data_IF_368335379832
#
_entry.id   IF_368335379832
#
_cell.length_a   1.000
_cell.length_b   1.000
_cell.length_c   1.000
_cell.angle_alpha   90.00
_cell.angle_beta   90.00
_cell.angle_gamma   90.00
#
_symmetry.space_group_name_H-M   'P 1'
#
loop_
_entity.id
_entity.type
_entity.pdbx_description
1 polymer ?
#
# COMPACT_ATOMS: atom_id res chain seq x y z
N UNK A 1 -10.82 15.35 14.62
CA UNK A 1 -10.65 14.19 13.45
C UNK A 1 -9.62 15.35 12.49
N UNK A 2 -8.41 14.67 12.27
CA UNK A 2 -7.76 15.57 11.53
C UNK A 2 -8.46 15.74 9.60
N UNK A 3 -8.81 16.40 9.42
CA UNK A 3 -9.10 16.24 7.35
C UNK A 3 -8.35 15.44 6.81
N UNK A 4 -9.46 14.59 6.52
CA UNK A 4 -8.81 13.51 6.00
C UNK A 4 -8.35 13.79 4.45
N UNK A 5 -6.83 14.71 4.25
CA UNK A 5 -6.61 15.40 2.86
C UNK A 5 -5.85 14.56 1.94
N UNK A 6 -6.02 13.29 2.04
CA UNK A 6 -5.06 12.09 1.42
C UNK A 6 -6.10 12.05 0.85
N UNK A 7 -7.58 11.59 0.80
CA UNK A 7 -8.55 10.71 0.16
C UNK A 7 -9.47 11.83 -0.90
N UNK A 8 -9.31 11.55 -1.95
CA UNK A 8 -10.27 12.50 -2.61
C UNK A 8 -11.95 12.17 -3.02
N UNK A 9 -12.28 12.73 -2.81
CA UNK A 9 -14.08 12.18 -2.89
C UNK A 9 -14.44 11.24 -4.39
N UNK A 10 -15.05 10.19 -4.76
CA UNK A 10 -15.75 9.52 -5.60
C UNK A 10 -15.97 10.69 -6.75
N UNK A 11 -15.09 10.32 -8.13
CA UNK A 11 -15.37 11.05 -9.20
C UNK A 11 -15.13 12.45 -9.02
N UNK A 12 -14.37 13.00 -8.15
CA UNK A 12 -14.09 14.30 -7.94
C UNK A 12 -12.94 14.97 -8.47
N UNK A 13 -12.55 16.03 -9.26
CA UNK A 13 -11.61 16.20 -9.89
C UNK A 13 -10.27 16.15 -8.76
N UNK A 14 -8.92 15.64 -9.66
CA UNK A 14 -8.13 15.94 -9.00
C UNK A 14 -6.50 16.43 -9.28
N UNK A 15 -6.46 17.43 -8.82
CA UNK A 15 -5.08 18.56 -8.98
C UNK A 15 -3.95 17.86 -8.45
N UNK A 16 -2.14 17.31 -8.99
CA UNK A 16 -1.44 16.62 -8.37
C UNK A 16 -0.89 18.20 -7.61
N UNK A 17 -0.74 19.28 -8.42
CA UNK A 17 -0.20 20.75 -7.48
C UNK A 17 -1.08 20.64 -6.02
N UNK A 18 -2.78 20.05 -5.43
CA UNK A 18 -2.83 20.62 -4.48
C UNK A 18 -2.58 19.87 -3.37
N UNK A 19 -1.33 18.95 -3.31
CA UNK A 19 -0.48 17.34 -2.83
C UNK A 19 1.12 18.01 -2.67
N UNK A 20 0.89 18.46 -1.84
CA UNK A 20 2.55 18.71 -1.31
C UNK A 20 3.29 17.80 -0.67
N UNK A 21 4.34 17.38 -2.09
CA UNK A 21 5.17 15.99 -1.81
C UNK A 21 6.00 16.33 -0.33
N UNK A 22 6.36 17.44 0.56
CA UNK A 22 6.80 17.66 1.80
C UNK A 22 5.85 17.83 2.69
N UNK A 23 4.56 17.42 2.43
CA UNK A 23 3.16 17.40 3.86
C UNK A 23 3.84 16.37 4.80
N UNK A 24 4.35 16.57 6.37
CA UNK A 24 4.72 15.70 7.08
C UNK A 24 3.21 15.35 7.90
N UNK A 25 1.91 15.77 7.44
CA UNK A 25 0.75 16.15 8.57
C UNK A 25 0.50 16.46 9.87
N UNK A 26 2.03 17.29 10.02
CA UNK A 26 2.28 17.61 11.54
C UNK A 26 3.14 16.52 12.17
N UNK A 27 3.32 15.61 11.85
CA UNK A 27 4.28 14.57 12.15
C UNK A 27 5.85 15.08 12.19
N UNK A 28 6.82 15.26 13.44
CA UNK A 28 8.03 15.25 13.86
C UNK A 28 8.61 13.75 13.57
N UNK A 29 9.93 13.78 13.19
CA UNK A 29 10.67 12.27 12.91
C UNK A 29 10.57 11.31 14.33
N UNK A 30 10.75 11.69 15.42
CA UNK A 30 10.31 10.92 16.93
C UNK A 30 9.28 10.38 16.76
N UNK A 31 8.02 11.30 17.30
CA UNK A 31 6.73 10.92 16.98
C UNK A 31 6.51 9.77 15.86
N UNK A 32 6.43 10.23 14.25
CA UNK A 32 6.30 8.97 13.60
C UNK A 32 7.00 7.80 13.15
N UNK A 33 8.13 7.68 14.31
CA UNK A 33 8.78 6.59 14.49
C UNK A 33 8.24 5.37 15.62
N UNK A 34 7.69 6.33 16.30
CA UNK A 34 7.06 6.08 17.55
C UNK A 34 5.35 5.57 17.21
N UNK A 35 4.90 6.02 16.89
CA UNK A 35 3.84 5.52 16.33
C UNK A 35 3.39 4.44 14.53
N UNK A 36 4.69 4.28 14.21
CA UNK A 36 5.17 3.38 12.87
C UNK A 36 5.13 2.08 13.94
N UNK A 37 5.72 1.92 15.18
CA UNK A 37 6.02 0.75 15.54
C UNK A 37 4.97 0.35 16.37
N UNK A 38 3.92 0.91 17.49
CA UNK A 38 2.54 0.61 17.69
C UNK A 38 2.01 0.13 16.66
N UNK A 39 1.75 1.35 15.09
CA UNK A 39 0.90 0.52 14.56
C UNK A 39 1.38 -0.66 13.49
N UNK A 40 2.64 -0.60 13.52
CA UNK A 40 3.54 -2.33 12.94
C UNK A 40 3.11 -3.08 13.67
N UNK A 41 2.68 -3.59 14.92
CA UNK A 41 2.62 -4.61 16.03
C UNK A 41 1.16 -4.68 15.58
N UNK A 42 0.02 -3.70 15.86
CA UNK A 42 -1.20 -3.69 15.83
C UNK A 42 -1.41 -4.20 14.27
N UNK A 43 -0.93 -4.11 13.47
CA UNK A 43 -1.18 -3.89 11.73
C UNK A 43 -0.78 -5.98 11.54
N UNK A 44 0.49 -6.75 12.60
CA UNK A 44 0.75 -7.94 12.67
C UNK A 44 -0.70 -8.76 12.99
N UNK A 45 -1.10 -8.14 14.54
CA UNK A 45 -2.08 -8.75 15.01
C UNK A 45 -3.69 -8.58 14.16
N UNK A 46 -3.95 -7.89 13.48
CA UNK A 46 -4.89 -7.82 12.63
C UNK A 46 -4.52 -8.90 11.60
N UNK A 47 -3.67 -8.83 10.95
CA UNK A 47 -3.11 -9.64 10.15
C UNK A 47 -3.48 -11.33 10.35
N UNK A 48 -3.19 -11.82 11.27
CA UNK A 48 -3.09 -12.78 11.77
C UNK A 48 -4.32 -13.39 11.99
N UNK A 49 -5.65 -12.47 12.77
CA UNK A 49 -7.12 -12.60 12.88
C UNK A 49 -7.63 -12.41 10.82
N UNK A 50 -7.11 -11.53 10.12
CA UNK A 50 -7.63 -11.71 8.69
C UNK A 50 -7.64 -13.29 8.10
N UNK A 51 -6.05 -13.90 8.84
CA UNK A 51 -5.65 -14.85 8.16
C UNK A 51 -7.02 -16.11 8.63
N UNK A 52 -6.47 -16.18 10.18
CA UNK A 52 -7.10 -17.04 10.83
C UNK A 52 -9.22 -17.17 10.25
N UNK A 53 -9.48 -15.94 10.14
CA UNK A 53 -10.89 -16.01 9.40
C UNK A 53 -10.66 -16.11 8.35
N UNK A 54 -10.20 -16.47 7.50
CA UNK A 54 -10.51 -16.89 5.95
C UNK A 54 -11.68 -16.20 5.27
N UNK A 55 -12.15 -15.36 5.83
CA UNK A 55 -13.55 -15.00 4.77
C UNK A 55 -13.17 -13.27 3.99
N UNK A 56 -12.12 -12.34 4.19
CA UNK A 56 -11.69 -11.25 3.89
C UNK A 56 -10.45 -11.30 3.70
N UNK A 57 -9.99 -10.66 2.37
CA UNK A 57 -9.05 -10.34 1.57
C UNK A 57 -8.45 -8.85 1.26
N UNK A 58 -6.83 -7.96 1.44
CA UNK A 58 -6.98 -7.01 1.46
C UNK A 58 -5.87 -7.06 0.57
N UNK A 59 -6.33 -6.48 -0.39
CA UNK A 59 -5.51 -5.74 -1.92
C UNK A 59 -4.48 -4.38 -1.36
N UNK A 60 -3.39 -4.31 -1.34
CA UNK A 60 -2.82 -2.69 -1.37
C UNK A 60 -2.20 -2.56 -2.93
N UNK A 61 -2.99 -1.57 -2.85
CA UNK A 61 -2.30 -1.11 -4.51
C UNK A 61 -1.09 0.27 -4.12
N UNK A 62 0.61 -0.24 -4.80
CA UNK A 62 1.38 0.87 -4.44
C UNK A 62 1.47 1.35 -6.09
N UNK A 63 1.25 2.64 -6.22
CA UNK A 63 1.62 3.28 -7.45
C UNK A 63 2.79 4.17 -7.06
N UNK A 64 3.45 5.02 -8.12
CA UNK A 64 4.56 5.93 -7.90
C UNK A 64 5.33 6.02 -9.15
N UNK A 65 5.98 7.42 -9.04
CA UNK A 65 7.06 7.20 -10.13
C UNK A 65 8.49 5.97 -9.52
N UNK A 66 9.45 6.17 -10.62
CA UNK A 66 10.41 5.64 -10.16
C UNK A 66 11.29 6.45 -8.75
N UNK A 67 12.16 5.50 -8.16
CA UNK A 67 12.27 6.32 -6.76
C UNK A 67 11.41 6.51 -5.87
N UNK A 68 10.19 6.36 -5.97
CA UNK A 68 9.00 6.90 -5.23
C UNK A 68 9.42 6.09 -3.91
N UNK A 69 9.86 5.31 -3.56
CA UNK A 69 10.40 4.86 -1.89
C UNK A 69 9.28 3.32 -2.03
N UNK A 70 8.45 3.16 -3.15
CA UNK A 70 7.30 1.95 -3.51
C UNK A 70 8.18 0.55 -2.19
N UNK A 71 9.37 0.09 -2.94
CA UNK A 71 9.65 -0.86 -2.33
C UNK A 71 9.97 -0.38 -0.63
N UNK A 72 10.34 0.11 -0.26
CA UNK A 72 10.78 0.72 1.26
C UNK A 72 9.96 0.64 2.01
N UNK A 73 8.26 1.00 1.39
CA UNK A 73 7.23 1.44 2.24
C UNK A 73 7.23 0.03 2.52
N UNK A 74 6.70 -0.72 1.60
CA UNK A 74 6.56 -2.51 1.33
C UNK A 74 7.49 -2.97 2.71
N UNK A 75 8.23 -2.83 2.60
CA UNK A 75 9.42 -3.24 3.84
C UNK A 75 8.89 -3.01 5.13
N UNK A 76 8.89 -1.71 5.35
CA UNK A 76 9.39 -1.33 6.63
C UNK A 76 7.15 -1.17 6.88
N UNK A 77 6.93 -1.46 6.59
CA UNK A 77 5.72 -1.18 6.85
C UNK A 77 4.50 -2.82 7.26
N UNK A 78 5.48 -3.73 6.23
CA UNK A 78 4.77 -5.04 6.63
C UNK A 78 6.03 -5.98 7.53
N UNK A 79 6.69 -5.33 7.87
CA UNK A 79 8.08 -5.85 8.78
C UNK A 79 7.63 -6.55 10.22
N UNK A 80 6.39 -6.15 10.50
CA UNK A 80 5.68 -7.32 11.52
C UNK A 80 4.81 -7.87 11.12
N UNK A 81 4.78 -8.09 10.51
CA UNK A 81 3.76 -8.97 9.79
C UNK A 81 4.25 -10.89 8.96
N UNK A 82 3.46 -11.78 9.44
CA UNK A 82 3.97 -12.54 8.78
C UNK A 82 4.08 -12.85 7.98
N UNK A 83 5.31 -13.49 7.31
CA UNK A 83 5.35 -13.18 5.60
C UNK A 83 4.41 -14.56 4.91
N UNK A 84 3.85 -15.56 5.84
CA UNK A 84 2.99 -16.62 4.96
C UNK A 84 1.81 -16.28 4.89
N UNK A 85 1.51 -14.82 5.26
CA UNK A 85 0.34 -13.97 5.44
C UNK A 85 0.14 -13.13 4.29
N UNK A 86 1.41 -13.07 3.46
CA UNK A 86 1.43 -11.91 2.56
C UNK A 86 1.83 -12.38 1.30
N UNK A 87 1.45 -11.93 0.49
CA UNK A 87 1.91 -12.25 -1.29
C UNK A 87 1.97 -10.52 -2.16
N UNK A 88 3.20 -10.60 -2.97
CA UNK A 88 3.44 -9.53 -2.86
C UNK A 88 4.07 -9.54 -4.81
N UNK A 89 2.88 -8.67 -5.32
CA UNK A 89 2.93 -8.96 -6.91
C UNK A 89 3.60 -7.44 -7.28
N UNK A 90 4.59 -8.13 -7.79
CA UNK A 90 5.41 -6.78 -8.78
C UNK A 90 5.34 -6.75 -10.09
N UNK A 91 4.54 -5.94 -10.79
CA UNK A 91 4.59 -5.77 -12.21
C UNK A 91 5.70 -4.93 -12.90
N UNK A 92 6.33 -5.63 -13.69
CA UNK A 92 7.22 -5.00 -14.89
C UNK A 92 6.35 -4.74 -16.24
N UNK A 93 7.75 -4.24 -16.91
CA UNK A 93 7.03 -4.74 -18.50
C UNK A 93 6.49 -5.75 -19.01
N UNK A 94 5.43 -5.72 -19.84
CA UNK A 94 4.45 -6.74 -20.13
C UNK A 94 5.45 -8.28 -21.00
N UNK A 95 5.16 -9.15 -20.49
CA UNK A 95 5.81 -10.24 -21.51
C UNK A 95 4.94 -10.03 -22.92
N UNK A 96 5.32 -10.89 -24.00
CA UNK A 96 4.55 -10.80 -25.00
C UNK A 96 3.72 -12.36 -24.71
N UNK A 97 3.24 -12.93 -23.56
CA UNK A 97 2.72 -13.50 -23.54
C UNK A 97 1.20 -13.18 -23.07
N UNK A 98 1.66 -11.86 -22.10
CA UNK A 98 0.80 -10.88 -21.42
C UNK A 98 0.03 -9.98 -22.08
N UNK A 99 1.02 -9.26 -23.41
CA UNK A 99 0.27 -8.66 -24.31
C UNK A 99 -0.69 -8.96 -25.51
N UNK A 100 -0.51 -10.41 -25.59
CA UNK A 100 -1.70 -11.25 -26.27
C UNK A 100 -3.11 -11.26 -25.72
N UNK A 101 -3.12 -10.66 -24.12
CA UNK A 101 -4.17 -11.24 -23.63
C UNK A 101 -4.85 -9.83 -23.38
N UNK A 102 -6.17 -9.15 -22.67
CA UNK A 102 -6.75 -7.98 -21.91
C UNK A 102 -5.34 -7.56 -20.79
N UNK A 103 -4.99 -6.13 -20.52
CA UNK A 103 -4.46 -6.06 -20.07
C UNK A 103 -4.63 -6.29 -18.31
N UNK A 104 -6.05 -6.20 -17.99
CA UNK A 104 -6.03 -6.97 -16.47
C UNK A 104 -6.00 -8.79 -16.03
N UNK A 105 -5.93 -9.52 -17.35
CA UNK A 105 -5.68 -10.94 -17.35
C UNK A 105 -4.16 -10.79 -16.43
N UNK A 106 -2.97 -10.34 -16.37
CA UNK A 106 -1.71 -10.61 -16.11
C UNK A 106 -2.25 -10.01 -14.35
N UNK A 107 -2.78 -9.38 -14.12
CA UNK A 107 -3.75 -8.75 -12.63
C UNK A 107 -4.23 -9.54 -11.61
N UNK A 108 -5.42 -10.42 -12.70
CA UNK A 108 -6.73 -11.16 -12.20
C UNK A 108 -5.50 -12.33 -11.32
N UNK A 109 -4.65 -12.60 -12.52
CA UNK A 109 -4.19 -13.74 -11.94
C UNK A 109 -3.04 -13.94 -10.28
N UNK A 110 -2.81 -12.35 -10.06
CA UNK A 110 -2.12 -12.50 -8.73
C UNK A 110 -3.15 -11.95 -7.99
N UNK A 111 -4.35 -12.26 -7.75
CA UNK A 111 -5.48 -11.49 -6.29
C UNK A 111 -6.17 -13.14 -6.66
#
# INVERSE_FOLDING_TARGET
>A
MAEQKLIPAPLSRVDLKDYDPEDTNGFDRERARAEMEQLGKRLGELQEVLYAQGKFALLCVFQGMDTAGKDGVIKKVFDNVNPQGIKVAAFKVPTPDELARDFLWRIHAQV
#
